data_IF_633475849154
#
_entry.id   IF_633475849154
#
_cell.length_a   1.000
_cell.length_b   1.000
_cell.length_c   1.000
_cell.angle_alpha   90.00
_cell.angle_beta   90.00
_cell.angle_gamma   90.00
#
_symmetry.space_group_name_H-M   'P 1'
#
loop_
_entity.id
_entity.type
_entity.pdbx_description
1 polymer ?
#
# COMPACT_ATOMS: atom_id res chain seq x y z
N UNK A 1 20.84 -17.79 11.29
CA UNK A 1 20.11 -17.44 12.27
C UNK A 1 18.56 -17.35 11.39
N UNK A 2 18.10 -18.90 11.11
CA UNK A 2 16.82 -18.44 9.56
C UNK A 2 16.18 -17.80 10.46
N UNK A 3 15.23 -16.59 9.84
CA UNK A 3 14.56 -15.62 9.98
C UNK A 3 13.51 -16.62 9.04
N UNK A 4 12.35 -17.28 10.24
CA UNK A 4 11.32 -18.10 9.47
C UNK A 4 10.23 -17.42 9.39
N UNK A 5 10.38 -17.64 7.87
CA UNK A 5 8.91 -16.28 7.26
C UNK A 5 8.06 -17.01 7.58
N UNK A 6 6.97 -16.15 8.24
CA UNK A 6 5.90 -16.75 8.68
C UNK A 6 4.69 -16.38 8.00
N UNK A 7 4.14 -18.03 7.16
CA UNK A 7 3.16 -17.79 6.39
C UNK A 7 1.69 -17.59 7.04
N UNK A 8 1.02 -16.64 6.41
CA UNK A 8 -0.47 -16.09 6.92
C UNK A 8 -1.20 -16.21 6.30
N UNK A 9 -2.62 -16.66 6.22
CA UNK A 9 -3.40 -17.05 4.91
C UNK A 9 -4.44 -15.23 5.04
N UNK A 10 -5.10 -14.81 4.27
CA UNK A 10 -5.57 -13.75 3.82
C UNK A 10 -6.90 -14.43 3.58
N UNK A 11 -7.49 -13.17 4.04
CA UNK A 11 -9.13 -12.91 4.03
C UNK A 11 -9.64 -12.06 3.44
N UNK A 12 -10.55 -12.15 2.52
CA UNK A 12 -11.15 -11.31 1.79
C UNK A 12 -12.31 -11.17 2.56
N UNK A 13 -12.80 -9.60 3.10
CA UNK A 13 -14.25 -9.91 3.82
C UNK A 13 -15.54 -9.90 2.77
N UNK A 14 -15.00 -8.76 1.64
CA UNK A 14 -15.78 -8.52 0.22
C UNK A 14 -14.98 -7.89 -0.59
N UNK A 15 -15.50 -8.00 -2.11
CA UNK A 15 -14.89 -7.83 -3.08
C UNK A 15 -15.94 -6.77 -4.21
N UNK A 16 -16.14 -5.35 -4.38
CA UNK A 16 -16.99 -4.58 -5.07
C UNK A 16 -16.21 -3.20 -5.69
N UNK A 17 -17.13 -3.38 -6.39
CA UNK A 17 -16.58 -1.90 -7.34
C UNK A 17 -16.62 -0.67 -6.34
N UNK A 18 -15.27 0.00 -6.16
CA UNK A 18 -15.72 0.89 -4.98
C UNK A 18 -15.93 2.07 -5.59
N UNK A 19 -16.65 3.04 -5.56
CA UNK A 19 -16.81 4.31 -6.14
C UNK A 19 -15.72 4.99 -6.19
N UNK A 20 -15.50 6.00 -7.25
CA UNK A 20 -14.47 6.80 -7.16
C UNK A 20 -13.97 7.87 -6.20
N UNK A 21 -12.71 7.58 -5.49
CA UNK A 21 -12.35 7.91 -4.74
C UNK A 21 -12.05 9.13 -4.55
N UNK A 22 -12.63 10.28 -3.94
CA UNK A 22 -12.03 11.91 -4.17
C UNK A 22 -10.77 11.93 -2.90
N UNK A 23 -9.50 12.39 -3.32
CA UNK A 23 -8.93 13.25 -2.12
C UNK A 23 -8.12 14.09 -2.94
N UNK A 24 -8.84 15.31 -1.83
CA UNK A 24 -7.77 16.53 -1.82
C UNK A 24 -8.26 16.89 -3.44
N UNK A 25 -8.83 17.26 -4.31
CA UNK A 25 -9.89 17.29 -5.41
C UNK A 25 -9.12 16.15 -6.71
N UNK A 26 -8.66 15.21 -6.21
CA UNK A 26 -8.47 14.21 -7.37
C UNK A 26 -9.06 13.55 -7.32
N UNK A 27 -9.79 12.84 -8.76
CA UNK A 27 -11.00 11.65 -8.92
C UNK A 27 -10.01 10.53 -9.37
N UNK A 28 -10.04 9.41 -8.32
CA UNK A 28 -9.81 7.97 -8.88
C UNK A 28 -10.93 7.65 -9.60
N UNK A 29 -10.57 6.52 -10.89
CA UNK A 29 -11.89 5.86 -10.84
C UNK A 29 -12.49 5.07 -10.08
N UNK A 30 -13.69 4.39 -10.65
CA UNK A 30 -13.91 3.53 -9.60
C UNK A 30 -12.83 2.11 -9.74
N UNK A 31 -13.07 1.30 -8.86
CA UNK A 31 -11.81 0.06 -8.66
C UNK A 31 -12.72 -1.34 -8.41
N UNK A 32 -12.28 -2.11 -9.15
CA UNK A 32 -13.12 -3.43 -8.31
C UNK A 32 -11.87 -4.20 -7.16
N UNK A 33 -12.43 -3.98 -6.08
CA UNK A 33 -11.80 -3.52 -4.22
C UNK A 33 -11.89 -4.47 -3.98
N UNK A 34 -10.95 -5.34 -3.39
CA UNK A 34 -11.07 -6.58 -2.53
C UNK A 34 -10.63 -5.27 -0.73
N UNK A 35 -12.02 -5.73 0.02
CA UNK A 35 -11.53 -5.40 1.70
C UNK A 35 -10.87 -6.32 2.57
N UNK A 36 -9.81 -5.82 3.19
CA UNK A 36 -9.66 -6.60 4.40
C UNK A 36 -9.32 -6.16 5.68
N UNK A 37 -9.87 -7.06 6.50
CA UNK A 37 -10.35 -6.45 7.95
C UNK A 37 -9.94 -7.76 9.22
N UNK A 38 -10.02 -8.77 8.78
CA UNK A 38 -9.86 -10.16 9.55
C UNK A 38 -8.66 -10.56 9.75
N UNK A 39 -7.22 -9.65 8.68
CA UNK A 39 -6.05 -10.67 8.92
C UNK A 39 -5.22 -9.26 9.09
N UNK A 40 -4.33 -9.71 10.63
CA UNK A 40 -3.52 -8.79 10.80
C UNK A 40 -2.22 -9.33 10.65
N UNK A 41 -1.21 -8.56 9.74
CA UNK A 41 0.15 -8.62 9.71
C UNK A 41 0.91 -8.01 10.84
N UNK A 42 1.42 -8.35 11.85
CA UNK A 42 1.81 -7.82 12.73
C UNK A 42 3.17 -8.69 13.16
N UNK A 43 3.60 -9.25 12.07
CA UNK A 43 4.98 -10.09 12.11
C UNK A 43 5.70 -9.28 10.83
N UNK A 44 7.24 -9.19 10.52
CA UNK A 44 8.38 -8.79 9.58
C UNK A 44 7.93 -9.81 8.69
N UNK A 45 8.37 -9.79 7.38
CA UNK A 45 8.68 -11.34 6.52
C UNK A 45 7.15 -11.96 6.29
N UNK A 46 6.04 -11.41 6.96
CA UNK A 46 4.83 -12.60 6.49
C UNK A 46 4.29 -12.41 4.64
N UNK A 47 4.43 -13.79 5.06
CA UNK A 47 4.39 -14.01 3.29
C UNK A 47 2.64 -14.42 2.99
N UNK A 48 1.88 -14.00 2.20
CA UNK A 48 0.42 -14.16 2.03
C UNK A 48 0.37 -15.78 1.36
N UNK A 49 -0.02 -17.24 1.94
CA UNK A 49 0.11 -18.04 1.23
C UNK A 49 -0.99 -18.47 0.09
N UNK A 50 -2.15 -17.96 0.76
CA UNK A 50 -3.46 -18.53 -0.28
C UNK A 50 -4.21 -17.22 0.44
N UNK A 51 -5.17 -16.85 -0.34
CA UNK A 51 -6.76 -15.95 -0.15
C UNK A 51 -7.88 -17.18 0.30
N UNK A 52 -8.18 -17.07 0.72
CA UNK A 52 -8.82 -18.48 1.54
C UNK A 52 -10.05 -18.39 1.35
N UNK A 53 -10.89 -17.35 1.11
CA UNK A 53 -12.29 -17.25 0.89
C UNK A 53 -12.53 -15.40 0.44
N UNK A 54 -13.30 -14.89 -0.38
CA UNK A 54 -13.84 -13.90 -0.72
C UNK A 54 -15.14 -13.63 -1.16
N UNK A 55 -16.07 -12.87 -0.91
CA UNK A 55 -17.24 -12.38 -1.42
C UNK A 55 -16.64 -11.93 -2.30
N UNK A 56 -16.63 -12.23 -4.12
CA UNK A 56 -16.84 -11.81 -5.28
C UNK A 56 -18.25 -11.39 -5.92
N UNK A 57 -18.40 -10.36 -6.56
CA UNK A 57 -19.62 -9.91 -7.40
C UNK A 57 -19.63 -11.48 -8.40
N UNK A 58 -20.66 -11.99 -9.05
CA UNK A 58 -20.91 -12.88 -9.84
C UNK A 58 -20.03 -13.00 -11.32
N UNK A 59 -19.21 -13.83 -11.41
CA UNK A 59 -18.19 -14.11 -12.47
C UNK A 59 -16.89 -13.19 -12.50
N UNK A 60 -16.69 -13.04 -11.22
CA UNK A 60 -15.56 -12.09 -10.17
C UNK A 60 -14.26 -13.20 -10.07
N UNK A 61 -13.00 -12.93 -10.32
CA UNK A 61 -12.09 -13.38 -9.28
C UNK A 61 -11.06 -12.49 -8.69
N UNK A 62 -9.96 -13.23 -8.05
CA UNK A 62 -8.83 -12.21 -7.45
C UNK A 62 -8.05 -11.85 -8.92
N UNK A 63 -7.91 -12.16 -9.77
CA UNK A 63 -6.92 -11.62 -11.37
C UNK A 63 -8.14 -10.52 -11.59
N UNK A 64 -9.78 -10.13 -11.63
CA UNK A 64 -10.06 -9.10 -11.73
C UNK A 64 -9.56 -7.82 -10.37
N UNK A 65 -9.59 -7.77 -9.68
CA UNK A 65 -8.82 -6.86 -8.45
C UNK A 65 -7.49 -6.16 -8.90
N UNK A 66 -8.40 -4.71 -9.05
CA UNK A 66 -7.65 -3.73 -9.24
C UNK A 66 -6.58 -2.90 -7.88
N UNK A 67 -7.82 -3.27 -6.84
CA UNK A 67 -7.37 -2.36 -5.22
C UNK A 67 -7.63 -3.28 -4.30
N UNK A 68 -6.45 -3.14 -3.58
CA UNK A 68 -6.50 -4.03 -2.28
C UNK A 68 -6.65 -2.94 -1.01
N UNK A 69 -7.57 -3.15 -0.11
CA UNK A 69 -8.00 -2.20 0.89
C UNK A 69 -7.94 -2.79 2.23
N UNK A 70 -6.55 -2.30 3.41
CA UNK A 70 -6.70 -2.79 4.58
C UNK A 70 -7.19 -1.85 5.55
N UNK A 71 -8.41 -2.10 6.41
CA UNK A 71 -9.22 -1.53 6.76
C UNK A 71 -9.54 -1.98 8.13
N UNK A 72 -9.61 -1.15 9.61
CA UNK A 72 -10.01 -1.61 10.87
C UNK A 72 -9.41 -3.52 11.13
N UNK A 73 -8.04 -3.18 10.89
CA UNK A 73 -6.92 -4.16 11.14
C UNK A 73 -5.34 -3.69 11.42
N UNK A 74 -4.84 -4.84 12.00
CA UNK A 74 -3.24 -4.35 12.24
C UNK A 74 -2.64 -4.81 11.06
N UNK A 75 -1.90 -4.00 10.41
CA UNK A 75 -0.75 -3.87 8.72
C UNK A 75 0.25 -3.30 9.80
N UNK A 76 1.24 -4.16 10.80
CA UNK A 76 2.19 -3.32 10.98
C UNK A 76 3.23 -3.57 10.49
N UNK A 77 3.75 -4.54 9.46
CA UNK A 77 4.59 -4.71 8.30
C UNK A 77 3.74 -4.93 7.03
N UNK A 78 4.04 -4.46 6.04
CA UNK A 78 3.69 -4.35 4.25
C UNK A 78 3.90 -6.14 4.12
N UNK A 79 2.37 -6.82 3.72
CA UNK A 79 2.60 -8.10 3.09
C UNK A 79 3.23 -8.49 1.78
N UNK A 80 3.68 -9.35 2.06
CA UNK A 80 4.30 -10.16 0.59
C UNK A 80 3.86 -10.90 -0.35
N UNK A 81 4.35 -11.09 -1.37
CA UNK A 81 3.65 -11.41 -2.45
C UNK A 81 2.01 -11.15 -3.06
N UNK A 82 1.77 -10.33 -2.79
CA UNK A 82 0.77 -9.72 -3.30
C UNK A 82 0.20 -9.57 -4.84
N UNK A 83 1.08 -9.66 -5.31
CA UNK A 83 1.59 -9.57 -6.99
C UNK A 83 0.82 -11.35 -7.54
N UNK A 84 1.10 -12.33 -6.68
CA UNK A 84 0.65 -13.48 -7.28
C UNK A 84 -0.93 -13.81 -7.27
N UNK A 85 -1.61 -13.02 -6.32
CA UNK A 85 -2.89 -12.94 -6.19
C UNK A 85 -3.99 -12.17 -6.53
N UNK A 86 -3.33 -10.73 -7.10
CA UNK A 86 -3.56 -9.70 -7.73
C UNK A 86 -2.87 -9.61 -8.96
N UNK A 87 -2.83 -9.61 -10.09
CA UNK A 87 -2.14 -10.06 -11.02
C UNK A 87 -2.26 -8.15 -11.89
N UNK A 88 -3.72 -7.79 -11.65
CA UNK A 88 -4.36 -6.73 -12.01
C UNK A 88 -4.08 -5.56 -11.19
N UNK A 89 -3.30 -5.67 -10.01
CA UNK A 89 -3.64 -4.50 -9.36
C UNK A 89 -2.78 -3.85 -9.51
N UNK A 90 -3.04 -2.66 -8.99
CA UNK A 90 -3.09 -1.06 -9.31
C UNK A 90 -3.17 0.17 -8.26
N UNK A 91 -3.84 -0.50 -7.09
CA UNK A 91 -4.12 -0.22 -5.86
C UNK A 91 -3.53 -0.29 -4.23
N UNK A 92 -2.84 -0.09 -3.68
CA UNK A 92 -2.83 -0.48 -2.30
C UNK A 92 -3.28 0.53 -1.33
N UNK A 93 -4.27 0.57 -0.61
CA UNK A 93 -4.67 1.25 0.26
C UNK A 93 -4.50 0.30 1.70
N UNK A 94 -3.53 1.15 2.91
CA UNK A 94 -3.39 0.90 3.95
C UNK A 94 -4.06 1.95 4.80
N UNK A 95 -4.66 2.15 5.45
CA UNK A 95 -5.16 3.40 6.02
C UNK A 95 -5.54 2.53 7.68
N UNK A 96 -5.30 3.94 8.51
CA UNK A 96 -4.85 3.42 9.95
C UNK A 96 -4.49 2.30 10.79
N UNK A 97 -3.88 1.62 9.87
CA UNK A 97 -3.43 0.28 10.34
C UNK A 97 -2.28 -0.19 11.01
N UNK A 98 -1.94 1.25 11.27
CA UNK A 98 -0.43 0.92 12.37
C UNK A 98 1.01 0.50 11.11
N UNK A 99 1.02 0.66 10.23
CA UNK A 99 2.09 0.38 9.47
C UNK A 99 3.62 1.24 9.79
N UNK A 100 4.46 0.71 10.00
CA UNK A 100 5.71 1.54 10.24
C UNK A 100 7.10 1.65 9.75
N UNK A 101 6.60 1.19 8.56
CA UNK A 101 7.85 0.53 7.41
C UNK A 101 7.37 0.23 6.14
N UNK A 102 7.91 0.67 5.20
CA UNK A 102 7.94 0.44 3.83
C UNK A 102 9.03 0.35 3.32
N UNK A 103 9.68 -0.52 2.86
CA UNK A 103 10.65 -1.23 2.06
C UNK A 103 10.61 -1.23 0.66
N UNK A 104 11.83 -1.21 -0.17
CA UNK A 104 11.87 -1.46 -1.54
C UNK A 104 11.76 -2.91 -1.97
N UNK A 105 11.38 -3.77 -0.96
CA UNK A 105 11.85 -5.51 -1.12
C UNK A 105 9.80 -5.69 -0.72
N UNK A 106 9.11 -4.78 -0.36
CA UNK A 106 7.97 -5.26 0.69
C UNK A 106 7.27 -5.00 -0.74
N UNK A 107 7.67 -3.60 -1.45
CA UNK A 107 7.17 -3.67 -3.14
C UNK A 107 7.72 -4.13 -4.31
N UNK A 108 8.21 -5.51 -4.10
CA UNK A 108 8.76 -6.14 -5.03
C UNK A 108 7.30 -7.20 -6.10
N UNK A 109 7.19 -7.38 -6.93
CA UNK A 109 5.94 -7.60 -8.35
C UNK A 109 4.82 -6.45 -8.28
N UNK A 110 5.02 -5.40 -7.49
CA UNK A 110 4.05 -4.29 -7.46
C UNK A 110 4.71 -3.56 -8.14
N UNK A 111 5.70 -3.97 -9.30
CA UNK A 111 5.86 -2.68 -10.34
C UNK A 111 4.51 -1.83 -11.13
N UNK A 112 3.32 -2.89 -10.97
CA UNK A 112 2.08 -2.01 -11.89
C UNK A 112 1.41 -1.01 -11.73
N UNK A 113 1.50 -0.65 -9.55
CA UNK A 113 0.78 -0.35 -9.60
C UNK A 113 0.59 1.67 -9.74
N UNK A 114 -0.19 1.99 -9.77
CA UNK A 114 0.09 3.26 -9.94
C UNK A 114 -0.64 4.23 -8.41
N UNK A 115 -1.12 3.52 -7.67
CA UNK A 115 -1.33 4.62 -6.50
C UNK A 115 -0.94 3.47 -5.27
N UNK A 116 -0.25 4.00 -4.12
CA UNK A 116 0.30 4.12 -2.82
C UNK A 116 -0.34 4.70 -1.77
N UNK A 117 -1.93 4.28 -1.02
CA UNK A 117 -2.79 5.06 -0.08
C UNK A 117 -1.92 4.63 1.11
N UNK A 118 -1.38 5.40 2.02
CA UNK A 118 -0.80 4.81 3.10
C UNK A 118 -1.13 6.07 4.60
N UNK A 119 -2.49 6.54 4.04
CA UNK A 119 -2.31 7.58 5.30
C UNK A 119 -2.74 7.54 6.67
N UNK A 120 -2.35 7.93 7.98
CA UNK A 120 -2.53 7.93 9.22
C UNK A 120 -2.21 6.49 9.98
N UNK A 121 -0.95 6.00 9.39
CA UNK A 121 0.01 4.91 9.44
C UNK A 121 1.20 5.79 10.70
N UNK A 122 2.35 4.49 10.67
CA UNK A 122 3.36 4.71 11.87
C UNK A 122 4.82 5.06 11.19
N UNK A 123 4.63 5.39 9.76
CA UNK A 123 5.85 5.11 8.92
C UNK A 123 7.06 6.16 9.13
N UNK A 124 8.16 5.64 9.42
CA UNK A 124 8.74 6.98 10.15
C UNK A 124 10.22 6.79 8.74
N UNK A 125 10.55 6.53 8.25
CA UNK A 125 11.79 6.70 7.04
C UNK A 125 11.17 5.95 5.60
N UNK A 126 11.63 7.06 4.60
CA UNK A 126 11.36 6.84 3.57
C UNK A 126 13.04 6.47 2.72
N UNK A 127 13.30 4.84 2.45
CA UNK A 127 14.74 4.64 2.16
C UNK A 127 14.71 5.58 1.00
N UNK A 128 16.08 5.62 0.14
CA UNK A 128 16.18 6.16 -1.04
C UNK A 128 16.03 5.54 -2.16
N UNK A 129 15.65 4.48 -1.84
CA UNK A 129 15.57 3.17 -2.98
C UNK A 129 13.70 3.11 -2.72
N UNK A 130 13.02 3.27 -2.70
CA UNK A 130 11.66 2.87 -1.82
C UNK A 130 10.61 2.39 -3.56
N UNK A 131 10.77 3.22 -4.67
CA UNK A 131 10.23 3.92 -5.53
C UNK A 131 10.92 3.38 -6.49
N UNK A 132 12.14 2.74 -6.52
CA UNK A 132 12.83 2.16 -7.81
C UNK A 132 12.73 0.98 -8.51
N UNK A 133 12.39 1.37 -9.95
CA UNK A 133 11.49 0.27 -10.72
C UNK A 133 9.86 0.50 -10.92
N UNK A 134 9.36 1.53 -9.92
CA UNK A 134 8.02 1.79 -9.64
C UNK A 134 7.80 2.88 -10.55
N UNK A 135 7.48 2.61 -11.92
CA UNK A 135 7.10 3.51 -13.22
C UNK A 135 6.50 3.93 -13.30
N UNK A 136 5.39 2.98 -12.54
CA UNK A 136 3.62 3.37 -13.25
C UNK A 136 3.06 3.97 -11.96
N UNK A 137 4.15 4.16 -11.11
CA UNK A 137 3.37 5.11 -9.63
C UNK A 137 3.29 6.64 -9.83
N UNK A 138 2.18 7.28 -9.91
CA UNK A 138 1.61 8.22 -10.32
C UNK A 138 1.08 9.08 -8.94
N UNK A 139 0.40 8.06 -7.90
CA UNK A 139 -0.17 8.66 -6.70
C UNK A 139 0.63 8.27 -5.24
N UNK A 140 1.40 8.88 -4.63
CA UNK A 140 1.69 8.58 -3.30
C UNK A 140 1.19 9.75 -1.80
N UNK A 141 0.50 8.90 -1.47
CA UNK A 141 -0.17 9.03 0.01
C UNK A 141 0.34 8.75 1.30
N UNK A 142 1.40 9.67 1.70
CA UNK A 142 1.50 9.33 3.14
C UNK A 142 1.66 9.95 4.77
N UNK A 143 0.42 10.83 4.06
CA UNK A 143 -0.36 11.89 5.09
C UNK A 143 -0.27 11.67 6.36
N UNK A 144 -0.04 12.36 7.49
CA UNK A 144 -0.76 11.61 8.87
C UNK A 144 0.52 10.29 9.43
N UNK A 145 1.60 10.47 8.89
CA UNK A 145 2.74 9.24 9.54
C UNK A 145 3.57 10.30 10.29
N UNK A 146 4.55 9.62 10.58
CA UNK A 146 5.55 9.98 11.28
C UNK A 146 6.96 9.97 10.81
N UNK A 147 7.07 10.46 9.33
CA UNK A 147 8.40 10.22 8.93
C UNK A 147 9.06 11.42 8.89
N UNK A 148 10.69 11.34 9.33
CA UNK A 148 11.75 12.13 10.37
C UNK A 148 12.56 11.87 9.12
N UNK A 149 12.80 10.54 8.28
CA UNK A 149 13.96 10.26 7.64
C UNK A 149 13.92 10.25 6.46
N UNK A 150 14.12 11.05 5.24
CA UNK A 150 14.11 10.64 3.97
C UNK A 150 14.98 11.07 3.07
N UNK A 151 15.35 10.57 2.27
CA UNK A 151 16.83 10.82 1.42
C UNK A 151 15.85 11.83 0.26
N UNK A 152 16.67 12.97 -0.33
CA UNK A 152 16.26 14.18 -1.60
C UNK A 152 15.93 13.47 -2.35
N UNK A 153 16.37 11.85 -2.96
CA UNK A 153 16.49 11.38 -3.90
C UNK A 153 15.39 10.47 -3.64
N UNK A 154 14.79 9.93 -2.54
CA UNK A 154 13.58 8.98 -3.00
C UNK A 154 12.73 9.14 -4.00
N UNK A 155 12.25 10.15 -4.47
CA UNK A 155 10.73 9.88 -5.30
C UNK A 155 11.67 10.29 -6.41
N UNK A 156 12.96 10.44 -6.75
CA UNK A 156 13.82 10.65 -8.67
C UNK A 156 13.35 9.58 -9.26
N UNK A 157 13.10 7.87 -8.72
CA UNK A 157 12.77 6.84 -9.73
C UNK A 157 11.52 7.57 -10.14
N UNK A 158 10.41 7.93 -9.47
CA UNK A 158 8.92 8.17 -10.20
C UNK A 158 8.43 9.44 -10.42
N UNK A 159 9.46 10.76 -10.49
CA UNK A 159 9.49 11.97 -10.37
C UNK A 159 8.22 12.36 -11.30
N UNK A 160 8.75 11.66 -13.08
CA UNK A 160 8.39 12.46 -14.17
C UNK A 160 6.75 11.87 -14.50
N UNK A 161 6.73 10.63 -13.26
CA UNK A 161 5.34 10.10 -13.83
C UNK A 161 4.35 10.60 -12.08
N UNK A 162 4.70 11.67 -11.32
CA UNK A 162 4.05 11.58 -10.03
C UNK A 162 3.38 12.80 -10.20
N UNK A 163 1.95 12.51 -10.00
CA UNK A 163 0.80 13.42 -10.47
C UNK A 163 -0.04 14.15 -8.51
N UNK A 164 0.30 12.52 -7.88
CA UNK A 164 -0.30 13.23 -6.81
C UNK A 164 1.28 12.94 -5.67
N UNK A 165 1.59 13.80 -5.07
CA UNK A 165 2.40 13.57 -3.36
C UNK A 165 1.98 14.24 -2.37
N UNK A 166 1.76 13.09 -1.35
CA UNK A 166 0.69 14.32 0.07
C UNK A 166 1.95 12.85 1.23
N UNK A 167 2.35 14.04 1.71
CA UNK A 167 3.48 14.14 2.70
C UNK A 167 2.96 15.05 4.03
N UNK A 168 1.82 15.55 3.68
CA UNK A 168 1.59 16.35 5.33
C UNK A 168 1.31 15.67 6.53
N UNK A 169 1.11 16.68 6.95
CA UNK A 169 1.11 16.03 9.10
C UNK A 169 2.48 15.17 9.26
N UNK A 170 3.04 15.23 8.86
CA UNK A 170 4.19 14.25 9.26
C UNK A 170 5.62 15.55 9.78
N UNK A 171 6.21 14.58 10.56
CA UNK A 171 7.24 15.17 11.55
C UNK A 171 8.35 15.91 11.02
N UNK A 172 9.08 14.85 9.79
CA UNK A 172 10.16 15.67 9.35
C UNK A 172 9.48 17.12 8.26
N UNK A 173 8.25 17.83 8.12
CA UNK A 173 8.07 18.45 7.12
C UNK A 173 7.95 19.48 7.63
N UNK A 174 7.88 19.93 9.21
CA UNK A 174 7.82 21.26 9.76
C UNK A 174 9.47 21.68 9.77
N UNK A 175 10.18 21.41 8.56
CA UNK A 175 11.79 22.21 8.36
C UNK A 175 11.61 23.39 8.39
N UNK A 176 11.09 24.46 9.23
CA UNK A 176 11.07 26.35 9.39
C UNK A 176 10.10 26.91 9.10
N UNK A 177 9.37 27.23 10.21
CA UNK A 177 9.18 28.47 10.15
C UNK A 177 10.08 28.84 11.15
N UNK A 178 11.15 29.66 10.76
CA UNK A 178 12.25 30.34 11.37
C UNK A 178 11.81 32.02 10.43
#
# INVERSE_FOLDING_TARGET
MDHKHQSKHIRANVCFYEDSLQWNGTTYEPTYTCFISTTSIIDPNTRIMSWLEGKHRDGKSFDDVEAISFKNTSVHYFPLDLDKFFPNLRIVKIENCGLKSITRSDLNGLENIDTLFCPGNRITSLPNNLFTGMYKLRSVVFRRNRIKIMSSKVFTPIIKNLIRLDLTENVSIDAGST
#
